data_IF_436250962519
#
_entry.id   IF_436250962519
#
_cell.length_a   1.000
_cell.length_b   1.000
_cell.length_c   1.000
_cell.angle_alpha   90.00
_cell.angle_beta   90.00
_cell.angle_gamma   90.00
#
_symmetry.space_group_name_H-M   'P 1'
#
loop_
_entity.id
_entity.type
_entity.pdbx_description
1 polymer ?
#
# COMPACT_ATOMS: atom_id res chain seq x y z
N UNK A 1 -4.15 2.20 13.15
CA UNK A 1 -5.48 1.96 13.70
C UNK A 1 -6.34 1.66 12.45
N UNK A 2 -7.71 1.74 12.82
CA UNK A 2 -8.63 2.05 11.81
C UNK A 2 -9.19 3.78 11.46
N UNK A 3 -8.77 4.68 12.52
CA UNK A 3 -8.91 5.90 12.71
C UNK A 3 -7.63 7.04 11.90
N UNK A 4 -6.07 6.10 11.29
CA UNK A 4 -5.22 7.02 11.37
C UNK A 4 -5.82 7.28 9.29
N UNK A 5 -5.28 8.15 9.30
CA UNK A 5 -5.71 9.22 8.48
C UNK A 5 -4.52 8.85 7.13
N UNK A 6 -4.97 7.65 6.41
CA UNK A 6 -4.07 6.95 5.94
C UNK A 6 -4.84 6.24 4.31
N UNK A 7 -4.67 6.67 3.21
CA UNK A 7 -5.31 6.07 2.49
C UNK A 7 -4.31 5.07 1.55
N UNK A 8 -4.60 4.15 1.21
CA UNK A 8 -4.03 3.51 -0.34
C UNK A 8 -4.89 2.85 -1.55
N UNK A 9 -4.37 3.51 -2.13
CA UNK A 9 -5.18 2.07 -3.39
C UNK A 9 -3.65 1.74 -4.39
N UNK A 10 -4.47 0.70 -4.62
CA UNK A 10 -3.17 -0.29 -5.87
C UNK A 10 -4.05 -0.59 -7.06
N UNK A 11 -3.36 -0.65 -8.00
CA UNK A 11 -3.69 -0.91 -9.25
C UNK A 11 -2.91 -2.13 -10.47
N UNK A 12 -3.69 -3.02 -10.55
CA UNK A 12 -2.65 -4.22 -11.48
C UNK A 12 -2.86 -3.72 -13.15
N UNK A 13 -1.21 -3.64 -13.35
CA UNK A 13 -1.07 -3.59 -15.08
C UNK A 13 -0.66 -4.80 -15.36
N UNK A 14 -0.89 -4.71 -17.03
CA UNK A 14 -0.69 -5.90 -17.32
C UNK A 14 -1.99 -6.73 -18.15
N UNK A 15 -1.94 -7.74 -18.63
CA UNK A 15 -3.30 -8.99 -19.55
C UNK A 15 -2.50 -10.11 -18.91
N UNK A 16 -3.45 -11.01 -19.56
CA UNK A 16 -3.65 -12.61 -19.53
C UNK A 16 -2.49 -13.38 -19.88
N UNK A 17 -1.54 -12.25 -20.66
CA UNK A 17 0.08 -12.63 -21.15
C UNK A 17 1.09 -12.33 -20.97
N UNK A 18 1.16 -11.12 -20.05
CA UNK A 18 1.96 -10.16 -19.70
C UNK A 18 2.38 -10.40 -18.09
N UNK A 19 3.55 -10.05 -17.83
CA UNK A 19 3.99 -9.73 -15.71
C UNK A 19 3.03 -8.66 -15.71
N UNK A 20 2.37 -9.68 -14.74
CA UNK A 20 1.24 -8.70 -13.86
C UNK A 20 1.86 -7.19 -12.88
N UNK A 21 2.43 -5.92 -13.20
CA UNK A 21 3.17 -4.91 -12.35
C UNK A 21 1.91 -4.65 -11.47
N UNK A 22 1.98 -5.30 -10.24
CA UNK A 22 1.61 -4.14 -8.85
C UNK A 22 1.61 -2.82 -8.86
N UNK A 23 1.06 -1.49 -8.99
CA UNK A 23 1.32 -0.49 -8.57
C UNK A 23 1.27 -0.22 -7.21
N UNK A 24 1.14 0.13 -6.30
CA UNK A 24 0.42 0.82 -4.73
C UNK A 24 0.98 1.85 -4.58
N UNK A 25 -0.28 2.77 -4.36
CA UNK A 25 0.17 4.18 -3.90
C UNK A 25 -0.65 4.89 -2.57
N UNK A 26 -0.12 5.01 -1.20
CA UNK A 26 -0.06 5.23 -0.13
C UNK A 26 0.02 6.49 0.24
N UNK A 27 -0.53 7.22 0.69
CA UNK A 27 -0.34 8.66 1.48
C UNK A 27 -0.96 8.85 3.45
N UNK A 28 -0.27 9.36 3.92
CA UNK A 28 -0.35 9.75 5.17
C UNK A 28 -0.62 11.09 5.23
N UNK A 29 -2.21 11.84 5.90
CA UNK A 29 -2.06 13.02 5.71
C UNK A 29 -2.27 13.56 7.29
N UNK A 30 -2.01 14.83 7.37
CA UNK A 30 -2.60 15.67 8.68
C UNK A 30 -4.26 15.86 8.92
N UNK A 31 -4.56 15.67 9.83
CA UNK A 31 -6.20 15.74 10.40
C UNK A 31 -6.71 17.29 9.64
N UNK A 32 -5.85 18.06 9.76
CA UNK A 32 -6.27 19.16 8.98
C UNK A 32 -5.68 19.74 7.42
N UNK A 33 -5.45 18.25 7.05
CA UNK A 33 -4.35 18.71 5.94
C UNK A 33 -3.38 19.47 5.24
N UNK A 34 -2.80 20.24 6.47
CA UNK A 34 -1.92 20.86 6.32
C UNK A 34 -0.32 20.22 6.12
N UNK A 35 -0.34 18.73 6.15
CA UNK A 35 0.58 17.88 5.96
C UNK A 35 0.23 16.81 5.22
N UNK A 36 1.15 16.67 4.33
CA UNK A 36 0.29 15.25 3.49
C UNK A 36 2.20 14.72 3.38
N UNK A 37 2.24 13.15 3.41
CA UNK A 37 3.47 12.47 2.94
C UNK A 37 2.80 11.25 2.41
N UNK A 38 3.59 10.84 0.81
CA UNK A 38 3.21 9.85 -0.07
C UNK A 38 3.90 9.41 -0.59
N UNK A 39 4.14 8.08 -1.30
CA UNK A 39 4.73 7.33 -1.84
C UNK A 39 4.05 6.59 -2.71
N UNK A 40 4.57 6.32 -4.12
CA UNK A 40 3.99 5.21 -5.08
C UNK A 40 5.41 4.60 -5.62
N UNK A 41 4.88 2.65 -5.10
CA UNK A 41 5.75 1.81 -5.88
C UNK A 41 5.41 0.78 -6.73
N UNK A 42 6.18 0.27 -6.81
CA UNK A 42 5.46 -0.98 -7.91
C UNK A 42 6.69 -1.71 -7.82
N UNK A 43 6.22 -3.66 -7.59
CA UNK A 43 6.79 -4.79 -8.29
C UNK A 43 5.89 -5.42 -9.75
N UNK A 44 6.41 -6.13 -9.75
CA UNK A 44 6.24 -7.08 -10.82
C UNK A 44 5.82 -8.71 -10.13
N UNK A 45 4.64 -9.49 -10.43
CA UNK A 45 4.01 -10.60 -9.84
C UNK A 45 4.69 -11.54 -10.64
N UNK A 46 4.97 -12.82 -9.80
CA UNK A 46 5.28 -13.76 -10.95
C UNK A 46 4.21 -14.01 -11.62
N UNK A 47 4.49 -14.90 -12.90
CA UNK A 47 3.51 -15.20 -14.47
C UNK A 47 2.78 -16.65 -13.27
N UNK A 48 1.98 -16.52 -13.80
CA UNK A 48 1.14 -17.87 -13.98
C UNK A 48 1.79 -18.74 -14.85
N UNK A 49 2.23 -19.79 -14.93
CA UNK A 49 3.13 -20.62 -16.02
C UNK A 49 2.30 -21.05 -16.82
N UNK A 50 1.51 -20.01 -17.70
CA UNK A 50 1.08 -20.47 -18.90
C UNK A 50 -0.74 -21.58 -19.01
N UNK A 51 -0.79 -22.35 -17.46
CA UNK A 51 -1.46 -23.14 -17.05
C UNK A 51 -2.76 -22.35 -15.97
N UNK A 52 -3.22 -23.93 -15.34
CA UNK A 52 -4.38 -23.31 -14.19
C UNK A 52 -3.34 -23.07 -13.02
N UNK A 53 -4.06 -21.68 -12.98
CA UNK A 53 -3.29 -21.26 -11.76
C UNK A 53 -3.06 -21.87 -10.34
N UNK A 54 -1.77 -22.12 -9.73
CA UNK A 54 -1.84 -23.03 -8.80
C UNK A 54 -1.83 -22.52 -7.55
N UNK A 55 -2.60 -22.67 -6.69
CA UNK A 55 -1.98 -22.20 -5.44
C UNK A 55 -0.85 -21.22 -4.55
N UNK A 56 0.42 -22.72 -5.20
CA UNK A 56 1.94 -21.77 -5.24
C UNK A 56 2.10 -20.46 -6.12
N UNK A 57 1.69 -20.35 -7.39
CA UNK A 57 1.62 -19.04 -8.03
C UNK A 57 0.96 -17.84 -7.10
N UNK A 58 -0.51 -18.34 -6.54
CA UNK A 58 -0.95 -17.32 -6.02
C UNK A 58 -0.33 -16.76 -4.37
N UNK A 59 0.33 -18.10 -3.61
CA UNK A 59 1.00 -17.39 -2.72
C UNK A 59 2.07 -16.72 -3.11
N UNK A 60 3.15 -17.31 -4.17
CA UNK A 60 3.99 -16.26 -4.76
C UNK A 60 3.97 -14.97 -4.82
N UNK A 61 2.94 -14.61 -5.49
CA UNK A 61 2.02 -13.34 -5.90
C UNK A 61 1.21 -12.12 -4.53
N UNK A 62 0.85 -13.06 -3.73
CA UNK A 62 0.88 -12.41 -2.22
C UNK A 62 2.15 -12.06 -1.65
N UNK A 63 2.91 -13.02 -2.19
CA UNK A 63 5.12 -12.31 -0.97
C UNK A 63 4.92 -11.17 -1.70
N UNK A 64 5.05 -11.43 -2.93
CA UNK A 64 5.83 -10.06 -3.80
C UNK A 64 4.63 -8.86 -3.61
N UNK A 65 3.17 -8.64 -3.39
CA UNK A 65 2.75 -8.03 -3.10
C UNK A 65 2.49 -7.37 -1.20
N UNK A 66 2.84 -8.36 -0.52
CA UNK A 66 2.97 -8.21 0.81
C UNK A 66 4.40 -7.37 0.68
N UNK A 67 5.41 -8.09 0.20
CA UNK A 67 7.09 -7.29 0.39
C UNK A 67 6.48 -5.70 -0.03
N UNK A 68 5.84 -5.71 -1.37
CA UNK A 68 5.62 -4.14 -1.64
C UNK A 68 5.10 -3.03 -0.79
N UNK A 69 3.78 -3.85 -0.17
CA UNK A 69 3.35 -3.20 1.07
C UNK A 69 4.46 -2.65 2.45
N UNK A 70 5.10 -3.79 2.63
CA UNK A 70 6.03 -3.33 3.40
C UNK A 70 7.21 -2.45 3.17
N UNK A 71 7.49 -2.24 2.25
CA UNK A 71 8.66 -1.35 1.09
C UNK A 71 7.92 -0.24 1.50
N UNK A 72 6.45 0.37 0.92
CA UNK A 72 5.79 1.24 1.05
C UNK A 72 5.66 2.27 2.37
N UNK A 73 5.26 1.21 3.25
CA UNK A 73 5.51 1.48 4.50
C UNK A 73 6.27 2.09 5.50
N UNK A 74 7.80 0.84 4.79
CA UNK A 74 8.83 1.47 5.37
C UNK A 74 9.39 3.20 4.77
N UNK A 75 9.23 3.39 3.17
CA UNK A 75 9.23 4.71 2.62
C UNK A 75 8.61 6.03 3.36
N UNK A 76 7.22 5.71 3.59
CA UNK A 76 6.51 6.80 4.69
C UNK A 76 6.97 6.74 5.78
N UNK A 77 7.48 5.92 6.69
CA UNK A 77 8.19 6.22 7.93
C UNK A 77 9.27 6.93 7.47
N UNK A 78 10.41 6.77 6.76
CA UNK A 78 11.65 7.22 6.66
C UNK A 78 11.61 9.03 6.00
N UNK A 79 10.01 8.93 5.24
CA UNK A 79 9.60 10.53 4.76
C UNK A 79 9.09 11.03 5.78
N UNK A 80 9.00 10.44 7.09
CA UNK A 80 7.98 10.93 8.31
C UNK A 80 6.98 10.93 8.30
N UNK A 81 6.13 9.97 8.11
CA UNK A 81 4.98 9.83 8.51
C UNK A 81 4.28 9.56 9.59
N UNK A 82 5.67 9.22 10.62
CA UNK A 82 5.30 8.62 11.89
C UNK A 82 5.20 9.89 12.64
N UNK A 83 5.33 11.31 12.29
CA UNK A 83 5.76 12.76 12.91
C UNK A 83 4.18 13.61 12.43
N UNK A 84 3.33 12.80 11.43
CA UNK A 84 2.22 13.35 11.57
C UNK A 84 1.36 12.85 12.84
N UNK A 85 1.14 14.10 14.02
CA UNK A 85 1.11 14.03 15.27
C UNK A 85 -0.68 13.61 15.07
N UNK A 86 -1.36 13.33 14.36
CA UNK A 86 -2.91 13.16 14.79
C UNK A 86 -2.82 11.63 14.60
N UNK A 87 -2.41 10.85 14.46
CA UNK A 87 -3.02 9.65 14.51
C UNK A 87 -3.52 8.62 15.32
N UNK A 88 -4.00 9.99 16.43
CA UNK A 88 -4.98 9.26 17.33
C UNK A 88 -6.08 10.33 16.82
N UNK A 89 -7.50 9.94 16.50
CA UNK A 89 -7.95 10.42 16.30
C UNK A 89 -8.91 11.02 17.49
N UNK A 90 -8.34 11.98 18.29
CA UNK A 90 -9.26 12.57 19.32
C UNK A 90 -11.03 12.43 19.06
N UNK A 91 -11.46 11.32 19.28
CA UNK A 91 -13.00 11.74 19.03
C UNK A 91 -13.79 13.08 19.70
N UNK A 92 -14.55 14.02 18.95
CA UNK A 92 -14.77 15.26 19.88
C UNK A 92 -15.52 14.61 20.74
N UNK A 93 -15.32 15.22 22.12
CA UNK A 93 -15.75 15.15 23.52
C UNK A 93 -17.30 15.77 23.08
N UNK A 94 -18.45 15.33 22.93
CA UNK A 94 -20.15 15.58 23.00
C UNK A 94 -20.09 15.90 24.32
N UNK A 95 -19.95 17.23 24.20
CA UNK A 95 -21.17 17.80 25.58
C UNK A 95 -22.72 17.98 25.63
#
# INVERSE_FOLDING_TARGET
GCAAPVGAWARLRGGERELGVLVLRAVVTSLDGGREVGCELSTELPEAAGGPVTPGDSAAAVRAAQALGVRVAEVLLEDGAADIVDLHADKPRRD
#
